data_IF_635409426783
#
_entry.id   IF_635409426783
#
_cell.length_a   1.000
_cell.length_b   1.000
_cell.length_c   1.000
_cell.angle_alpha   90.00
_cell.angle_beta   90.00
_cell.angle_gamma   90.00
#
_symmetry.space_group_name_H-M   'P 1'
#
loop_
_entity.id
_entity.type
_entity.pdbx_description
1 polymer ?
#
# COMPACT_ATOMS: atom_id res chain seq x y z
N UNK A 1 -29.03 -3.02 36.78
CA UNK A 1 -28.32 -3.56 37.51
C UNK A 1 -26.59 -2.31 36.69
N UNK A 2 -26.17 -2.03 37.33
CA UNK A 2 -24.47 -0.71 36.53
C UNK A 2 -23.30 -1.64 36.13
N UNK A 3 -23.48 -1.65 34.56
CA UNK A 3 -22.15 -1.91 34.01
C UNK A 3 -20.91 -2.48 34.70
N UNK A 4 -20.69 -1.80 35.74
CA UNK A 4 -19.22 -2.09 36.79
C UNK A 4 -19.75 -3.07 37.38
N UNK A 5 -20.99 -3.58 38.37
CA UNK A 5 -21.82 -4.92 39.36
C UNK A 5 -21.45 -5.82 37.83
N UNK A 6 -22.04 -5.54 37.42
CA UNK A 6 -22.20 -6.94 36.09
C UNK A 6 -20.90 -7.18 35.51
N UNK A 7 -19.99 -6.59 35.19
CA UNK A 7 -18.56 -7.13 35.24
C UNK A 7 -17.90 -7.82 36.42
N UNK A 8 -18.54 -7.59 37.19
CA UNK A 8 -17.88 -7.76 38.67
C UNK A 8 -18.42 -9.40 39.20
N UNK A 9 -19.90 -9.57 38.67
CA UNK A 9 -20.83 -10.18 38.94
C UNK A 9 -20.58 -11.35 38.15
N UNK A 10 -19.99 -11.41 36.63
CA UNK A 10 -19.34 -12.28 35.58
C UNK A 10 -17.89 -12.75 35.82
N UNK A 11 -16.71 -11.89 36.48
CA UNK A 11 -15.90 -12.39 37.20
C UNK A 11 -15.99 -13.10 37.92
N UNK A 12 -16.62 -12.43 38.84
CA UNK A 12 -16.53 -14.02 40.33
C UNK A 12 -17.31 -15.35 39.83
N UNK A 13 -18.58 -15.09 38.72
CA UNK A 13 -19.48 -16.46 38.67
C UNK A 13 -17.94 -17.19 37.69
N UNK A 14 -16.91 -16.38 36.69
CA UNK A 14 -15.90 -17.51 36.43
C UNK A 14 -14.87 -17.46 36.99
N UNK A 15 -15.08 -17.70 38.40
CA UNK A 15 -13.97 -17.71 39.62
C UNK A 15 -12.74 -17.04 39.14
N UNK A 16 -12.80 -15.76 38.50
CA UNK A 16 -11.14 -14.93 38.39
C UNK A 16 -10.95 -13.73 39.36
N UNK A 17 -10.15 -13.85 39.61
CA UNK A 17 -9.15 -12.60 40.40
C UNK A 17 -9.52 -11.28 39.43
N UNK A 18 -9.46 -10.08 40.15
CA UNK A 18 -9.39 -8.74 38.95
C UNK A 18 -8.12 -8.58 38.40
N UNK A 19 -7.15 -9.47 38.88
CA UNK A 19 -5.48 -9.20 38.51
C UNK A 19 -5.58 -10.35 37.26
N UNK A 20 -6.20 -11.61 37.07
CA UNK A 20 -6.68 -11.96 36.17
C UNK A 20 -6.71 -11.74 35.03
N UNK A 21 -8.51 -10.89 35.21
CA UNK A 21 -9.02 -10.14 34.16
C UNK A 21 -8.44 -9.06 33.20
N UNK A 22 -7.37 -8.38 34.64
CA UNK A 22 -6.14 -7.45 33.92
C UNK A 22 -5.17 -7.87 32.83
N UNK A 23 -4.69 -8.57 33.03
CA UNK A 23 -3.96 -9.81 32.41
C UNK A 23 -4.34 -10.26 31.07
N UNK A 24 -5.71 -10.72 30.99
CA UNK A 24 -5.79 -11.47 29.52
C UNK A 24 -6.59 -10.27 28.91
N UNK A 25 -7.47 -9.01 29.40
CA UNK A 25 -7.93 -8.08 28.64
C UNK A 25 -6.48 -7.36 28.14
N UNK A 26 -5.53 -7.34 28.90
CA UNK A 26 -4.07 -6.63 28.62
C UNK A 26 -4.47 -5.34 29.04
N UNK A 27 -4.90 -4.79 30.62
CA UNK A 27 -4.90 -3.32 31.10
C UNK A 27 -4.20 -3.47 32.74
N UNK A 28 -4.16 -2.73 33.24
CA UNK A 28 -3.76 -2.51 34.75
C UNK A 28 -4.69 -2.78 35.92
N UNK A 29 -4.47 -3.86 36.81
CA UNK A 29 -5.53 -4.19 37.87
C UNK A 29 -6.32 -3.14 38.32
N UNK A 30 -6.03 -1.60 38.45
CA UNK A 30 -6.63 -0.54 38.94
C UNK A 30 -7.98 -0.30 38.13
N UNK A 31 -7.57 -0.19 36.32
CA UNK A 31 -8.38 -0.06 35.59
C UNK A 31 -9.77 -1.05 35.67
N UNK A 32 -9.39 -2.21 35.92
CA UNK A 32 -10.61 -3.12 36.31
C UNK A 32 -11.13 -2.94 37.45
N UNK A 33 -10.93 -2.28 38.55
CA UNK A 33 -11.32 -2.17 39.55
C UNK A 33 -12.36 -0.34 39.39
N UNK A 34 -11.89 0.04 39.20
CA UNK A 34 -12.36 1.87 38.66
C UNK A 34 -13.70 1.08 37.31
N UNK A 35 -13.25 0.50 37.09
CA UNK A 35 -14.84 -0.29 35.96
C UNK A 35 -15.75 -0.90 37.12
N UNK A 36 -15.40 -1.57 37.87
CA UNK A 36 -16.09 -2.84 38.44
C UNK A 36 -17.16 -2.07 39.94
N UNK A 37 -16.21 -0.56 40.20
CA UNK A 37 -17.07 0.41 40.81
C UNK A 37 -17.48 1.47 40.26
N UNK A 38 -17.77 1.69 38.66
CA UNK A 38 -18.43 2.64 38.28
C UNK A 38 -17.60 4.01 38.15
N UNK A 39 -16.76 3.80 37.92
CA UNK A 39 -15.47 5.07 38.01
C UNK A 39 -15.26 5.37 36.76
N UNK A 40 -14.89 4.51 35.82
CA UNK A 40 -14.45 4.60 34.49
C UNK A 40 -15.35 3.87 33.58
N UNK A 41 -15.76 3.54 32.25
CA UNK A 41 -16.17 2.91 31.59
C UNK A 41 -15.18 2.36 31.20
N UNK A 42 -14.88 0.56 30.50
CA UNK A 42 -14.22 -0.13 29.40
C UNK A 42 -14.93 0.67 27.97
N UNK A 43 -13.36 0.68 27.25
CA UNK A 43 -12.93 1.03 25.91
C UNK A 43 -14.47 -0.26 25.67
N UNK A 44 -14.48 0.28 23.91
CA UNK A 44 -15.65 -0.81 22.90
C UNK A 44 -14.38 -1.62 22.66
N UNK A 45 -13.29 -2.35 22.61
CA UNK A 45 -12.46 -2.96 22.32
C UNK A 45 -12.56 -4.08 23.73
N UNK A 46 -11.99 -3.44 25.10
CA UNK A 46 -12.20 -3.89 26.28
C UNK A 46 -13.64 -5.00 26.79
N UNK A 47 -14.53 -4.12 25.98
CA UNK A 47 -15.94 -4.62 26.20
C UNK A 47 -15.91 -6.30 25.51
N UNK A 48 -15.56 -6.09 24.54
CA UNK A 48 -15.79 -7.36 23.57
C UNK A 48 -14.69 -8.27 24.01
N UNK A 49 -13.32 -8.02 25.15
CA UNK A 49 -12.68 -8.48 25.71
C UNK A 49 -12.93 -9.28 26.65
N UNK A 50 -14.31 -8.74 27.46
CA UNK A 50 -14.40 -9.11 28.43
C UNK A 50 -15.56 -9.62 28.18
N UNK A 51 -16.26 -9.78 27.36
CA UNK A 51 -17.53 -10.25 26.90
C UNK A 51 -16.93 -12.04 26.37
N UNK A 52 -15.57 -11.88 25.69
CA UNK A 52 -15.03 -12.87 25.27
C UNK A 52 -14.84 -13.97 26.43
N UNK A 53 -13.70 -13.45 27.10
CA UNK A 53 -13.30 -13.94 28.46
C UNK A 53 -14.47 -14.99 29.85
N UNK A 54 -15.60 -13.61 29.90
CA UNK A 54 -16.92 -14.09 30.71
C UNK A 54 -17.44 -15.46 29.93
N UNK A 55 -17.62 -15.59 28.45
CA UNK A 55 -18.31 -16.11 27.67
C UNK A 55 -20.02 -15.91 27.75
N UNK A 56 -19.96 -13.85 27.53
CA UNK A 56 -21.08 -13.47 27.43
C UNK A 56 -21.13 -12.90 26.45
N UNK A 57 -22.01 -11.70 26.17
CA UNK A 57 -22.49 -10.77 25.24
C UNK A 57 -21.74 -9.61 25.63
N UNK A 58 -21.58 -8.67 24.92
CA UNK A 58 -21.56 -7.17 24.91
C UNK A 58 -23.20 -6.84 25.32
N UNK A 59 -23.70 -7.07 24.46
CA UNK A 59 -25.03 -6.54 24.85
C UNK A 59 -25.87 -7.04 26.70
N UNK A 60 -25.21 -8.58 26.78
CA UNK A 60 -25.42 -8.71 28.22
C UNK A 60 -25.05 -7.87 28.93
N UNK A 61 -23.40 -7.50 29.11
CA UNK A 61 -22.86 -6.60 29.59
C UNK A 61 -23.34 -5.21 29.97
N UNK A 62 -24.10 -4.93 29.03
CA UNK A 62 -24.59 -3.42 28.36
C UNK A 62 -26.01 -3.56 29.02
N UNK A 63 -26.88 -4.64 28.95
CA UNK A 63 -28.36 -4.07 29.35
C UNK A 63 -28.86 -4.81 30.30
N UNK A 64 -29.77 -4.11 30.85
CA UNK A 64 -30.64 -4.60 31.89
C UNK A 64 -31.33 -5.75 32.23
N UNK A 65 -32.11 -5.67 30.98
CA UNK A 65 -33.19 -6.73 30.84
C UNK A 65 -32.52 -8.64 30.23
N UNK A 66 -33.26 -9.79 30.71
CA UNK A 66 -32.92 -10.89 31.14
C UNK A 66 -33.42 -11.43 29.73
N UNK A 67 -34.10 -10.48 28.63
CA UNK A 67 -34.99 -11.43 27.44
C UNK A 67 -34.36 -11.00 26.40
N UNK A 68 -32.68 -11.21 26.10
CA UNK A 68 -31.63 -11.24 25.07
C UNK A 68 -30.84 -12.68 24.93
N UNK A 69 -30.92 -13.46 25.57
CA UNK A 69 -30.59 -14.94 25.28
C UNK A 69 -30.30 -15.56 23.29
N UNK A 70 -29.35 -14.45 23.27
CA UNK A 70 -28.33 -14.72 21.62
C UNK A 70 -27.93 -16.10 22.24
N UNK A 71 -28.48 -17.01 20.97
CA UNK A 71 -27.67 -18.55 21.30
C UNK A 71 -26.23 -18.40 20.64
N UNK A 72 -25.17 -19.05 21.77
CA UNK A 72 -23.77 -19.18 21.27
C UNK A 72 -23.48 -18.83 19.95
N UNK A 73 -24.14 -19.85 19.14
CA UNK A 73 -24.31 -19.75 17.78
C UNK A 73 -24.39 -18.59 16.79
N UNK A 74 -25.76 -17.25 17.50
CA UNK A 74 -25.63 -16.28 16.69
C UNK A 74 -24.83 -15.34 17.42
N UNK A 75 -23.76 -15.58 18.63
CA UNK A 75 -22.96 -14.34 19.10
C UNK A 75 -21.56 -14.95 17.99
N UNK A 76 -21.31 -16.33 17.37
CA UNK A 76 -20.37 -16.76 16.72
C UNK A 76 -20.48 -16.18 15.56
N UNK A 77 -21.91 -15.89 15.10
CA UNK A 77 -21.68 -15.76 13.76
C UNK A 77 -21.80 -14.36 13.78
N UNK A 78 -21.84 -13.40 14.78
CA UNK A 78 -21.88 -11.72 14.69
C UNK A 78 -20.62 -11.54 14.52
N UNK A 79 -19.47 -12.13 15.45
CA UNK A 79 -18.24 -12.05 15.22
C UNK A 79 -17.78 -12.74 13.88
N UNK A 80 -17.88 -13.37 13.41
CA UNK A 80 -17.72 -13.90 11.93
C UNK A 80 -17.92 -12.72 10.59
N UNK A 81 -18.92 -12.71 10.62
CA UNK A 81 -19.44 -11.40 10.14
C UNK A 81 -18.81 -9.52 10.51
N UNK A 82 -18.21 -9.40 11.80
CA UNK A 82 -17.64 -8.12 12.16
C UNK A 82 -16.25 -8.59 11.61
N UNK A 83 -15.26 -9.58 11.39
CA UNK A 83 -14.61 -10.09 10.82
C UNK A 83 -14.31 -9.62 9.45
N UNK A 84 -15.38 -10.51 8.90
CA UNK A 84 -15.71 -10.29 7.27
C UNK A 84 -15.47 -9.06 6.91
N UNK A 85 -16.32 -8.04 7.26
CA UNK A 85 -16.98 -6.54 6.95
C UNK A 85 -14.99 -6.01 7.75
N UNK A 86 -14.24 -5.95 8.41
CA UNK A 86 -13.20 -5.61 8.72
C UNK A 86 -12.03 -5.82 7.61
N UNK A 87 -12.33 -7.27 7.45
CA UNK A 87 -11.46 -7.91 6.15
C UNK A 87 -11.69 -7.13 4.81
N UNK A 88 -12.61 -6.66 4.53
CA UNK A 88 -13.28 -6.41 3.19
C UNK A 88 -13.16 -5.25 3.23
N UNK A 89 -13.09 -3.93 4.44
CA UNK A 89 -12.83 -2.48 4.41
C UNK A 89 -11.08 -2.75 4.45
N UNK A 90 -10.26 -3.50 5.41
CA UNK A 90 -8.83 -3.70 4.35
C UNK A 90 -8.46 -3.59 3.30
N UNK A 91 -9.39 -4.88 2.57
CA UNK A 91 -8.86 -5.10 1.63
C UNK A 91 -9.32 -3.62 0.40
N UNK A 92 -10.29 -3.19 0.56
CA UNK A 92 -10.88 -1.80 0.33
C UNK A 92 -10.09 -0.62 0.11
N UNK A 93 -9.36 -0.56 1.14
CA UNK A 93 -8.51 0.70 1.47
C UNK A 93 -7.32 -0.07 1.20
N UNK A 94 -6.81 -1.07 1.21
CA UNK A 94 -5.64 -1.25 0.09
C UNK A 94 -5.59 -1.38 -1.45
N UNK A 95 -6.91 -1.59 -1.97
CA UNK A 95 -7.22 -1.70 -3.72
C UNK A 95 -6.82 0.40 -3.49
N UNK A 96 -7.97 0.82 -2.81
CA UNK A 96 -7.81 2.49 -2.88
C UNK A 96 -5.83 3.12 -2.68
N UNK A 97 -5.23 2.59 -2.17
CA UNK A 97 -4.09 2.93 -1.69
C UNK A 97 -3.24 2.25 -3.02
N UNK A 98 -3.18 0.67 -3.64
CA UNK A 98 -2.20 0.71 -4.47
C UNK A 98 -2.94 1.90 -6.14
N UNK A 99 -4.38 1.82 -6.34
CA UNK A 99 -4.38 2.38 -7.51
C UNK A 99 -4.15 4.24 -7.34
N UNK A 100 -4.47 5.00 -5.98
CA UNK A 100 -3.35 6.14 -5.72
C UNK A 100 -2.00 6.01 -6.59
N UNK A 101 -1.26 5.14 -6.16
CA UNK A 101 0.36 4.82 -6.59
C UNK A 101 0.33 4.38 -7.74
N UNK A 102 -0.61 3.83 -8.40
CA UNK A 102 -0.58 3.71 -9.82
C UNK A 102 -0.61 5.08 -10.49
N UNK A 103 -1.73 5.76 -9.68
CA UNK A 103 -1.93 7.07 -10.73
C UNK A 103 -0.91 7.78 -10.42
N UNK A 104 0.11 8.13 -9.33
CA UNK A 104 1.13 8.32 -8.74
C UNK A 104 1.88 8.38 -10.12
N UNK A 105 2.39 7.15 -10.07
CA UNK A 105 3.55 6.59 -11.44
C UNK A 105 3.00 7.40 -12.80
N UNK A 106 2.16 6.98 -12.73
CA UNK A 106 1.18 7.35 -14.27
C UNK A 106 1.36 8.92 -14.85
N UNK A 107 1.13 9.70 -13.67
CA UNK A 107 1.43 11.22 -13.06
C UNK A 107 2.96 11.34 -13.52
N UNK A 108 3.85 10.96 -13.53
CA UNK A 108 5.30 10.97 -13.19
C UNK A 108 5.63 11.30 -15.01
N UNK A 109 4.89 9.85 -15.84
CA UNK A 109 5.37 9.59 -16.71
C UNK A 109 4.87 10.44 -17.83
N UNK A 110 3.40 11.24 -17.30
CA UNK A 110 2.65 11.98 -18.36
C UNK A 110 3.72 13.87 -18.04
N UNK A 111 4.11 13.65 -17.00
CA UNK A 111 5.14 14.75 -16.99
C UNK A 111 6.23 14.74 -17.49
N UNK A 112 6.74 13.85 -17.88
CA UNK A 112 8.45 13.41 -18.78
C UNK A 112 7.75 13.49 -19.86
N UNK A 113 6.67 13.12 -20.46
CA UNK A 113 5.81 13.54 -22.13
C UNK A 113 6.10 14.65 -22.09
N UNK A 114 5.26 15.44 -21.26
CA UNK A 114 4.74 16.77 -21.62
C UNK A 114 6.65 17.43 -21.72
N UNK A 115 7.00 17.67 -20.62
CA UNK A 115 8.67 17.91 -20.74
C UNK A 115 9.26 18.07 -21.79
N UNK A 116 9.27 16.79 -22.01
CA UNK A 116 10.10 16.25 -23.49
C UNK A 116 9.52 16.74 -24.35
N UNK A 117 8.00 16.85 -24.62
CA UNK A 117 7.62 17.51 -25.69
C UNK A 117 7.38 19.02 -26.01
N UNK A 118 7.85 19.72 -24.65
CA UNK A 118 8.25 21.02 -24.70
C UNK A 118 9.40 21.68 -25.24
N UNK A 119 10.48 20.68 -24.99
CA UNK A 119 11.86 21.15 -25.25
C UNK A 119 12.36 20.63 -26.16
N UNK A 120 12.04 19.21 -26.96
CA UNK A 120 12.51 18.73 -27.92
C UNK A 120 11.58 18.41 -29.58
N UNK A 121 10.66 18.96 -29.09
CA UNK A 121 9.61 19.12 -30.25
C UNK A 121 8.74 20.29 -30.57
N UNK A 122 9.04 20.94 -32.05
CA UNK A 122 9.02 21.77 -32.13
C UNK A 122 6.86 21.96 -32.36
N UNK A 123 7.16 23.21 -31.61
CA UNK A 123 5.43 23.74 -31.85
C UNK A 123 4.77 23.58 -33.12
N UNK A 124 3.51 22.87 -33.65
CA UNK A 124 3.14 23.14 -34.87
C UNK A 124 1.67 23.95 -34.97
N UNK A 125 1.94 24.95 -35.32
CA UNK A 125 1.51 25.70 -35.65
C UNK A 125 -0.59 25.77 -36.22
N UNK A 126 -0.44 24.29 -36.29
CA UNK A 126 -1.41 24.06 -37.20
C UNK A 126 -2.65 23.44 -36.33
N UNK A 127 -2.28 22.62 -34.95
CA UNK A 127 -3.13 22.10 -33.92
C UNK A 127 -2.54 21.64 -32.63
N UNK A 128 -3.08 22.29 -31.28
CA UNK A 128 -2.45 21.96 -30.36
C UNK A 128 -2.68 20.18 -30.03
N UNK A 129 -3.68 19.47 -30.63
CA UNK A 129 -4.07 18.44 -30.46
C UNK A 129 -2.74 17.81 -31.67
N UNK A 130 -2.78 18.00 -32.57
CA UNK A 130 -1.71 17.62 -34.06
C UNK A 130 -0.11 17.82 -33.35
N UNK A 131 0.04 18.74 -32.51
CA UNK A 131 0.99 18.63 -31.92
C UNK A 131 1.55 17.91 -30.71
N UNK A 132 0.38 17.72 -30.01
CA UNK A 132 0.32 16.90 -28.90
C UNK A 132 1.06 15.26 -29.30
N UNK A 133 0.27 14.61 -30.29
CA UNK A 133 0.37 13.28 -30.74
C UNK A 133 1.02 12.96 -32.14
N UNK A 134 1.87 14.05 -32.53
CA UNK A 134 2.71 14.08 -34.09
C UNK A 134 4.11 13.90 -33.47
N UNK A 135 4.99 13.36 -33.70
CA UNK A 135 6.33 13.30 -33.11
C UNK A 135 7.10 13.22 -34.09
N UNK A 136 7.70 14.66 -33.88
CA UNK A 136 8.58 15.73 -34.63
C UNK A 136 9.68 15.89 -33.77
N UNK A 137 10.77 15.42 -33.58
CA UNK A 137 12.15 15.93 -32.76
C UNK A 137 12.54 16.73 -33.73
N UNK A 138 12.96 17.77 -32.78
CA UNK A 138 13.60 18.91 -33.18
C UNK A 138 15.35 19.12 -32.68
N UNK A 139 16.36 18.31 -33.25
CA UNK A 139 17.64 18.61 -32.62
C UNK A 139 18.66 17.42 -32.48
N UNK A 140 19.85 17.54 -32.29
CA UNK A 140 20.82 16.31 -31.93
C UNK A 140 20.55 15.63 -30.82
N UNK A 141 20.00 17.15 -29.34
CA UNK A 141 20.07 16.42 -28.71
C UNK A 141 18.20 15.63 -28.05
N UNK A 142 17.48 15.55 -29.00
CA UNK A 142 15.95 14.83 -29.14
C UNK A 142 15.73 13.16 -29.39
N UNK A 143 16.96 13.07 -29.75
CA UNK A 143 16.86 11.83 -30.65
C UNK A 143 16.57 10.61 -29.64
N UNK A 144 17.00 10.53 -28.58
CA UNK A 144 16.46 9.31 -27.39
C UNK A 144 15.18 9.63 -27.09
N UNK A 145 14.77 10.62 -26.82
CA UNK A 145 13.38 10.85 -26.31
C UNK A 145 12.28 10.49 -27.64
N UNK A 146 12.58 11.13 -28.55
CA UNK A 146 11.85 10.58 -30.67
C UNK A 146 11.65 8.99 -30.49
N UNK A 147 13.18 8.76 -30.61
CA UNK A 147 13.70 7.37 -30.68
C UNK A 147 12.41 6.25 -29.37
N UNK A 148 12.18 7.13 -28.38
CA UNK A 148 11.41 6.10 -27.36
C UNK A 148 9.93 6.11 -27.80
N UNK A 149 9.71 7.62 -28.05
CA UNK A 149 8.33 7.31 -28.80
C UNK A 149 7.69 6.94 -29.98
N UNK A 150 8.66 6.91 -30.79
CA UNK A 150 8.94 6.36 -32.05
C UNK A 150 8.54 4.53 -31.82
N UNK A 151 9.30 3.77 -30.93
CA UNK A 151 9.51 2.50 -30.58
C UNK A 151 8.10 2.64 -29.91
N UNK A 152 7.33 3.20 -29.64
CA UNK A 152 6.55 2.45 -28.44
C UNK A 152 7.06 2.18 -26.97
N UNK A 153 8.39 2.01 -26.91
CA UNK A 153 8.77 1.66 -25.64
C UNK A 153 8.60 2.60 -24.32
N UNK A 154 8.39 3.93 -24.29
CA UNK A 154 8.11 5.07 -23.84
C UNK A 154 6.65 4.65 -22.99
N UNK A 155 5.44 3.73 -23.82
CA UNK A 155 4.28 3.76 -23.16
C UNK A 155 4.71 2.23 -22.86
N UNK A 156 5.60 1.36 -23.08
CA UNK A 156 5.58 -0.02 -22.15
C UNK A 156 6.33 0.06 -21.00
N UNK A 157 7.66 0.57 -21.35
CA UNK A 157 7.77 1.01 -19.68
C UNK A 157 6.49 1.76 -18.88
N UNK A 158 6.21 2.46 -19.46
CA UNK A 158 5.06 3.37 -18.15
C UNK A 158 3.93 1.91 -18.14
N UNK A 159 3.59 1.11 -18.38
CA UNK A 159 2.78 -0.10 -18.24
C UNK A 159 3.35 -1.44 -17.63
N UNK A 160 4.48 -1.18 -17.66
CA UNK A 160 5.94 -2.48 -16.84
C UNK A 160 6.01 -1.43 -15.29
N UNK A 161 6.02 0.08 -15.32
CA UNK A 161 5.77 0.68 -14.12
C UNK A 161 4.39 0.62 -13.23
N UNK A 162 3.71 1.09 -14.02
CA UNK A 162 2.27 1.36 -13.26
C UNK A 162 1.30 -0.15 -12.79
N UNK A 163 1.34 -0.82 -13.93
CA UNK A 163 0.81 -2.48 -13.57
C UNK A 163 0.88 -2.99 -12.42
N UNK A 164 2.45 -2.97 -12.06
CA UNK A 164 2.52 -3.60 -10.48
C UNK A 164 2.06 -2.94 -9.53
N UNK A 165 1.92 -1.61 -9.55
CA UNK A 165 1.54 -0.86 -8.51
C UNK A 165 0.19 -1.49 -8.24
N UNK A 166 -0.83 -1.49 -8.89
CA UNK A 166 -2.37 -1.68 -8.67
C UNK A 166 -2.24 -2.96 -7.64
N UNK A 167 -1.41 -4.25 -8.27
CA UNK A 167 -0.95 -5.63 -7.49
C UNK A 167 -0.39 -5.34 -6.14
N UNK A 168 -0.14 -4.09 -5.61
CA UNK A 168 0.44 -4.14 -4.32
C UNK A 168 1.62 -4.02 -4.33
N UNK A 169 2.61 -4.27 -5.62
CA UNK A 169 4.06 -3.78 -5.56
C UNK A 169 4.34 -2.20 -5.61
N UNK A 170 4.40 -1.78 -4.62
CA UNK A 170 4.69 -0.27 -4.96
C UNK A 170 6.02 0.20 -5.02
N UNK A 171 7.16 -0.71 -4.85
CA UNK A 171 8.42 -0.52 -4.33
C UNK A 171 9.21 -0.77 -5.92
N UNK A 172 8.86 -1.89 -6.95
CA UNK A 172 9.14 -2.23 -7.93
C UNK A 172 8.83 -1.00 -8.99
N UNK A 173 7.67 -0.65 -8.58
CA UNK A 173 6.83 0.65 -9.86
C UNK A 173 7.69 2.03 -9.47
N UNK A 174 8.09 2.18 -7.70
CA UNK A 174 8.91 3.10 -7.93
C UNK A 174 10.27 3.63 -8.32
N UNK A 175 11.12 1.99 -7.91
CA UNK A 175 12.34 1.43 -8.38
C UNK A 175 12.68 2.03 -10.35
N UNK A 176 11.27 0.99 -11.15
CA UNK A 176 11.30 1.42 -12.75
C UNK A 176 11.07 2.95 -12.99
N UNK A 177 10.33 3.74 -12.12
CA UNK A 177 10.07 4.62 -12.95
C UNK A 177 11.23 5.64 -12.48
N UNK A 178 11.56 5.65 -11.37
CA UNK A 178 13.03 6.58 -11.17
C UNK A 178 14.01 5.96 -11.81
N UNK A 179 14.42 5.26 -12.34
CA UNK A 179 15.45 4.23 -12.98
C UNK A 179 15.10 4.50 -14.75
N UNK A 180 14.02 4.84 -15.10
CA UNK A 180 13.25 5.65 -16.23
C UNK A 180 14.05 7.02 -16.36
N UNK A 181 13.25 7.26 -15.61
CA UNK A 181 14.10 9.24 -15.76
C UNK A 181 15.13 9.41 -15.71
N UNK A 182 16.33 8.55 -14.91
CA UNK A 182 17.66 8.65 -14.35
C UNK A 182 18.27 8.42 -16.12
N UNK A 183 17.68 7.13 -16.07
CA UNK A 183 17.86 6.82 -17.72
C UNK A 183 18.04 7.54 -18.82
N UNK A 184 16.94 8.55 -18.86
CA UNK A 184 16.91 9.50 -19.96
C UNK A 184 17.97 10.51 -19.29
N UNK A 185 17.87 11.37 -18.68
CA UNK A 185 19.33 12.08 -18.32
C UNK A 185 20.17 11.35 -18.87
N UNK A 186 21.03 10.20 -18.32
CA UNK A 186 22.20 9.86 -18.16
C UNK A 186 22.39 9.47 -20.09
N UNK A 187 21.24 8.87 -20.20
CA UNK A 187 21.13 8.46 -22.05
C UNK A 187 21.53 9.57 -22.75
N UNK A 188 20.71 11.21 -22.26
CA UNK A 188 21.00 12.43 -22.97
C UNK A 188 22.29 12.70 -22.79
N UNK A 189 23.41 12.81 -21.46
CA UNK A 189 24.36 13.15 -20.89
C UNK A 189 25.22 12.24 -21.54
N UNK A 190 25.56 11.26 -21.64
CA UNK A 190 26.66 10.26 -21.86
C UNK A 190 26.02 9.75 -23.22
N UNK A 191 25.54 9.75 -23.95
CA UNK A 191 24.77 9.13 -25.03
C UNK A 191 25.09 9.45 -26.39
N UNK A 192 25.79 11.37 -26.71
CA UNK A 192 26.12 11.56 -27.79
C UNK A 192 27.17 10.97 -28.63
N UNK A 193 27.29 11.01 -29.74
CA UNK A 193 28.65 10.26 -30.61
C UNK A 193 29.99 11.04 -30.24
N UNK A 194 31.00 10.36 -30.87
CA UNK A 194 32.16 10.40 -30.60
C UNK A 194 32.82 11.24 -32.12
N UNK A 195 33.10 12.35 -32.17
CA UNK A 195 33.59 13.09 -33.08
C UNK A 195 33.95 11.71 -33.94
N UNK A 196 33.70 11.95 -35.61
CA UNK A 196 34.23 11.13 -36.36
C UNK A 196 33.91 9.63 -36.32
N UNK A 197 32.75 9.51 -36.23
CA UNK A 197 31.87 8.38 -36.23
C UNK A 197 31.44 8.06 -37.56
N UNK A 198 31.59 7.25 -38.36
CA UNK A 198 30.51 7.00 -39.93
C UNK A 198 29.17 7.35 -39.67
N UNK A 199 28.62 8.10 -40.98
CA UNK A 199 27.18 8.29 -40.85
C UNK A 199 26.81 7.31 -40.57
N UNK A 200 25.50 7.26 -39.32
CA UNK A 200 24.73 6.56 -38.91
C UNK A 200 24.41 5.72 -37.89
N UNK A 201 23.40 6.48 -37.14
CA UNK A 201 22.78 5.58 -35.84
C UNK A 201 23.20 5.25 -34.71
N UNK A 202 24.82 5.64 -34.22
CA UNK A 202 25.59 5.16 -33.06
C UNK A 202 25.05 6.20 -32.24
N UNK A 203 23.90 6.81 -31.44
CA UNK A 203 23.78 7.29 -29.93
C UNK A 203 23.39 5.91 -29.46
N UNK A 204 24.69 6.06 -28.29
CA UNK A 204 24.47 4.93 -27.20
C UNK A 204 23.42 5.60 -26.32
N UNK A 205 22.78 6.55 -26.20
CA UNK A 205 21.58 6.85 -25.02
C UNK A 205 20.39 5.76 -25.30
N UNK A 206 20.12 4.83 -26.01
CA UNK A 206 19.62 3.83 -25.82
C UNK A 206 19.45 3.07 -25.29
N UNK A 207 20.83 2.34 -25.22
CA UNK A 207 21.80 1.62 -24.92
C UNK A 207 21.97 1.65 -23.17
N UNK A 208 22.22 2.85 -23.30
CA UNK A 208 22.37 3.54 -21.64
C UNK A 208 20.99 3.56 -21.23
N UNK A 209 19.84 4.29 -21.73
CA UNK A 209 18.79 3.85 -20.83
C UNK A 209 18.29 2.48 -20.79
N UNK A 210 18.18 1.67 -21.56
CA UNK A 210 17.77 0.50 -21.82
C UNK A 210 18.61 -0.30 -20.70
N UNK A 211 19.93 -0.08 -20.26
CA UNK A 211 20.68 -1.04 -19.56
C UNK A 211 20.41 -0.47 -18.20
N UNK A 212 20.28 0.55 -17.71
CA UNK A 212 19.89 0.75 -16.39
C UNK A 212 17.75 0.61 -16.56
N UNK A 213 17.42 1.10 -17.55
CA UNK A 213 15.69 0.68 -17.24
C UNK A 213 15.46 -1.17 -16.84
N UNK A 214 16.49 -1.98 -17.75
CA UNK A 214 16.69 -3.44 -17.40
C UNK A 214 17.24 -4.16 -16.06
N UNK A 215 18.28 -3.34 -15.69
CA UNK A 215 18.78 -3.57 -14.42
C UNK A 215 18.06 -3.07 -13.03
N UNK A 216 17.03 -2.37 -13.58
CA UNK A 216 16.41 -1.12 -12.25
C UNK A 216 14.76 -2.78 -12.22
N UNK A 217 14.46 -3.62 -13.14
CA UNK A 217 13.76 -4.38 -13.51
C UNK A 217 14.32 -5.61 -12.27
N UNK A 218 14.99 -6.09 -12.50
CA UNK A 218 16.05 -6.95 -11.86
C UNK A 218 16.10 -6.34 -9.85
N UNK A 219 15.83 -5.13 -9.74
CA UNK A 219 16.41 -4.65 -8.58
C UNK A 219 14.95 -4.29 -7.98
N UNK A 220 13.52 -4.08 -8.84
CA UNK A 220 12.72 -3.54 -8.22
C UNK A 220 11.97 -5.23 -8.02
N UNK A 221 11.98 -5.89 -8.86
CA UNK A 221 11.95 -7.78 -8.22
C UNK A 221 12.48 -8.03 -6.62
N UNK A 222 13.73 -8.16 -6.69
CA UNK A 222 14.48 -8.32 -5.67
C UNK A 222 14.12 -7.74 -4.59
N UNK A 223 13.75 -6.19 -4.36
CA UNK A 223 13.22 -5.31 -3.58
C UNK A 223 12.08 -5.79 -2.71
N UNK A 224 10.86 -6.19 -4.07
CA UNK A 224 9.54 -6.95 -3.29
C UNK A 224 9.80 -8.00 -2.51
N UNK A 225 10.83 -9.30 -2.54
CA UNK A 225 10.93 -10.39 -2.09
C UNK A 225 11.57 -9.84 -0.70
N UNK A 226 12.83 -8.93 -1.07
CA UNK A 226 13.32 -8.30 0.54
C UNK A 226 12.03 -8.25 1.68
N UNK A 227 11.41 -7.30 1.05
CA UNK A 227 10.27 -7.08 1.74
C UNK A 227 9.09 -7.94 2.50
N UNK A 228 9.02 -9.09 1.74
CA UNK A 228 8.58 -10.20 2.03
C UNK A 228 8.93 -11.43 2.95
N UNK A 229 10.28 -10.74 3.16
CA UNK A 229 10.97 -11.95 3.58
C UNK A 229 10.81 -11.42 4.87
N UNK A 230 11.31 -10.43 5.16
CA UNK A 230 11.08 -9.46 5.97
C UNK A 230 9.95 -9.48 7.25
N UNK A 231 8.58 -9.37 6.35
CA UNK A 231 7.55 -9.40 6.97
C UNK A 231 7.56 -11.09 7.50
N UNK A 232 7.64 -11.70 6.77
CA UNK A 232 7.36 -13.21 7.43
C UNK A 232 8.38 -13.56 8.56
N UNK A 233 9.32 -12.82 8.15
CA UNK A 233 10.46 -13.26 10.00
C UNK A 233 9.90 -12.37 11.03
N UNK A 234 9.56 -11.25 10.81
CA UNK A 234 8.95 -10.33 11.99
C UNK A 234 7.53 -11.35 12.74
N UNK A 235 6.65 -12.27 11.33
CA UNK A 235 5.09 -12.53 11.82
C UNK A 235 5.74 -13.82 12.55
N UNK A 236 6.93 -15.12 12.29
CA UNK A 236 7.47 -15.96 12.70
C UNK A 236 8.18 -15.61 14.42
N UNK A 237 8.76 -14.38 14.35
CA UNK A 237 8.86 -13.93 15.71
C UNK A 237 8.08 -13.41 16.60
N UNK A 238 6.86 -12.86 16.26
CA UNK A 238 5.78 -12.86 17.10
C UNK A 238 5.22 -13.73 17.79
N UNK A 239 5.09 -15.16 16.94
CA UNK A 239 4.39 -15.86 16.89
C UNK A 239 5.29 -17.02 17.77
N UNK A 240 6.59 -17.04 18.24
CA UNK A 240 7.49 -17.66 18.86
C UNK A 240 7.33 -17.12 20.28
N UNK A 241 7.28 -15.78 20.42
CA UNK A 241 7.06 -15.37 21.75
C UNK A 241 5.19 -14.90 22.04
N UNK A 242 4.54 -15.90 21.93
CA UNK A 242 2.78 -16.36 22.34
C UNK A 242 2.66 -17.77 22.65
#
# INVERSE_FOLDING_TARGET
MALGERIKECRQNAGMSQEKVAELVGVSRQAVTKWEVNQSAPNTENLFKLAEIFGTTVDLLLDSDEDSKQSPAEQICYLYKMEEEKKAEAKKKQRLNNVKAALLVAIVYIIVYFIGRCIWCAFSQSSFIGWLFTIRPSGEHSYLYGWLLSSNLFWYAMAISVIPSLFGKSKFSLVTTAAFVLGIIFGMIFGPYPEGAAIGHNHYGWAIWGGIYLLSIIVGILSERFIKDDKLRIFRKQKQNQ
#
